data_IF_602955796285
#
_entry.id   IF_602955796285
#
_cell.length_a   1.000
_cell.length_b   1.000
_cell.length_c   1.000
_cell.angle_alpha   90.00
_cell.angle_beta   90.00
_cell.angle_gamma   90.00
#
_symmetry.space_group_name_H-M   'P 1'
#
loop_
_entity.id
_entity.type
_entity.pdbx_description
1 polymer ?
#
# COMPACT_ATOMS: atom_id res chain seq x y z
N UNK A 1 -33.24 -18.16 17.50
CA UNK A 1 -31.56 -18.91 17.56
C UNK A 1 -31.12 -18.45 16.68
N UNK A 2 -31.47 -18.80 15.15
CA UNK A 2 -31.47 -18.35 13.97
C UNK A 2 -30.72 -16.75 13.60
N UNK A 3 -31.19 -15.65 14.04
CA UNK A 3 -31.18 -14.43 14.16
C UNK A 3 -29.95 -14.19 14.60
N UNK A 4 -29.80 -14.51 15.91
CA UNK A 4 -28.39 -14.21 16.86
C UNK A 4 -27.05 -15.05 16.00
N UNK A 5 -27.53 -16.00 15.00
CA UNK A 5 -26.14 -16.71 14.45
C UNK A 5 -26.22 -16.48 12.91
N UNK A 6 -27.20 -15.33 12.33
CA UNK A 6 -27.02 -14.19 11.18
C UNK A 6 -26.01 -13.61 11.81
N UNK A 7 -26.97 -13.26 12.74
CA UNK A 7 -26.16 -11.35 13.17
C UNK A 7 -24.19 -11.61 13.66
N UNK A 8 -24.47 -12.63 14.47
CA UNK A 8 -22.55 -13.07 14.65
C UNK A 8 -22.42 -13.49 13.18
N UNK A 9 -21.71 -14.40 12.29
CA UNK A 9 -21.63 -14.24 11.09
C UNK A 9 -21.70 -12.96 10.48
N UNK A 10 -22.33 -12.26 10.16
CA UNK A 10 -22.47 -10.80 9.48
C UNK A 10 -21.51 -10.32 10.82
N UNK A 11 -21.42 -10.37 11.50
CA UNK A 11 -20.21 -9.50 12.23
C UNK A 11 -18.67 -9.48 12.05
N UNK A 12 -18.82 -10.90 11.62
CA UNK A 12 -17.70 -11.80 11.44
C UNK A 12 -17.03 -11.27 10.32
N UNK A 13 -17.73 -11.15 9.04
CA UNK A 13 -17.18 -10.89 8.13
C UNK A 13 -17.09 -9.57 7.76
N UNK A 14 -17.59 -8.65 8.67
CA UNK A 14 -17.67 -7.04 8.61
C UNK A 14 -16.21 -6.56 9.50
N UNK A 15 -15.50 -7.45 10.39
CA UNK A 15 -14.26 -7.28 11.10
C UNK A 15 -13.46 -7.74 9.90
N UNK A 16 -13.64 -8.79 9.05
CA UNK A 16 -12.70 -9.32 7.94
C UNK A 16 -12.20 -7.96 6.85
N UNK A 17 -13.49 -7.18 6.72
CA UNK A 17 -13.24 -6.00 5.80
C UNK A 17 -12.80 -5.01 6.22
N UNK A 18 -12.06 -4.83 7.54
CA UNK A 18 -11.63 -3.84 7.92
C UNK A 18 -9.91 -3.53 7.42
N UNK A 19 -9.69 -3.73 6.81
CA UNK A 19 -8.39 -3.36 6.22
C UNK A 19 -7.64 -1.64 6.57
N UNK A 20 -6.89 -2.03 7.62
CA UNK A 20 -6.64 -1.06 8.40
C UNK A 20 -4.91 -0.55 8.30
N UNK A 21 -4.50 -0.83 6.66
CA UNK A 21 -2.99 -0.66 6.11
C UNK A 21 -2.99 0.07 5.02
N UNK A 22 -3.91 0.95 4.53
CA UNK A 22 -3.88 1.52 2.92
C UNK A 22 -2.57 2.51 2.92
N UNK A 23 -1.71 2.48 2.77
CA UNK A 23 -0.49 3.11 2.79
C UNK A 23 -0.44 3.85 1.41
N UNK A 24 -0.70 5.46 1.47
CA UNK A 24 -0.96 6.11 0.62
C UNK A 24 0.40 6.38 -0.37
N UNK A 25 0.94 6.42 -1.76
CA UNK A 25 1.71 6.38 -2.18
C UNK A 25 1.93 7.55 -3.10
N UNK A 26 2.80 8.52 -3.16
CA UNK A 26 3.28 9.62 -4.16
C UNK A 26 4.41 9.71 -4.30
N UNK A 27 4.57 9.66 -5.89
CA UNK A 27 5.36 9.47 -6.71
C UNK A 27 5.95 10.96 -7.14
N UNK A 28 6.85 11.71 -7.07
CA UNK A 28 8.04 12.88 -7.74
C UNK A 28 8.60 13.07 -7.97
N UNK A 29 9.28 13.01 -9.83
CA UNK A 29 10.43 13.41 -10.16
C UNK A 29 11.06 14.63 -10.07
N UNK A 30 11.41 14.77 -8.99
CA UNK A 30 12.43 16.09 -8.63
C UNK A 30 13.28 16.60 -9.57
N UNK A 31 13.75 15.94 -10.34
CA UNK A 31 14.98 16.21 -11.35
C UNK A 31 14.76 16.31 -12.75
N UNK A 32 13.10 16.48 -13.65
CA UNK A 32 12.88 15.46 -14.62
C UNK A 32 14.13 16.40 -15.86
N UNK A 33 14.86 17.02 -15.82
CA UNK A 33 15.82 17.63 -16.71
C UNK A 33 17.09 16.90 -16.91
N UNK A 34 17.15 15.81 -15.84
CA UNK A 34 18.46 14.88 -15.76
C UNK A 34 18.29 14.03 -16.66
N UNK A 35 19.41 13.13 -16.73
CA UNK A 35 19.24 11.71 -17.88
C UNK A 35 18.01 11.00 -16.94
N UNK A 36 18.32 10.67 -15.67
CA UNK A 36 17.61 9.76 -15.16
C UNK A 36 16.18 10.04 -15.47
N UNK A 37 16.13 11.68 -14.65
CA UNK A 37 14.59 12.40 -14.42
C UNK A 37 13.78 11.97 -15.99
N UNK A 38 14.47 12.14 -17.23
CA UNK A 38 14.00 11.50 -18.59
C UNK A 38 13.61 10.30 -18.94
N UNK A 39 14.19 9.77 -18.12
CA UNK A 39 14.15 8.37 -18.41
C UNK A 39 13.07 7.83 -17.48
N UNK A 40 13.33 8.49 -16.30
CA UNK A 40 11.65 7.64 -15.82
C UNK A 40 10.71 8.21 -16.41
N UNK A 41 10.24 9.54 -17.22
CA UNK A 41 9.55 10.14 -17.97
C UNK A 41 8.94 9.03 -18.91
N UNK A 42 10.05 8.84 -19.60
CA UNK A 42 9.75 7.96 -20.58
C UNK A 42 9.59 6.37 -20.43
N UNK A 43 10.06 5.78 -19.25
CA UNK A 43 10.12 4.41 -19.45
C UNK A 43 9.77 3.67 -17.90
N UNK A 44 9.60 4.87 -17.24
CA UNK A 44 8.71 3.68 -16.17
C UNK A 44 7.52 5.00 -15.61
N UNK A 45 7.22 6.01 -15.35
CA UNK A 45 6.40 6.84 -15.19
C UNK A 45 5.18 6.72 -13.54
N UNK A 46 4.80 7.75 -13.02
CA UNK A 46 4.45 7.21 -11.89
C UNK A 46 3.28 6.04 -11.67
N UNK A 47 2.16 5.37 -12.18
CA UNK A 47 1.62 4.48 -12.36
C UNK A 47 2.38 3.21 -12.16
N UNK A 48 3.41 3.08 -12.54
CA UNK A 48 4.50 2.04 -12.32
C UNK A 48 5.10 1.93 -11.17
N UNK A 49 6.13 3.18 -11.05
CA UNK A 49 6.74 3.17 -9.44
C UNK A 49 5.23 3.22 -8.43
N UNK A 50 4.31 3.68 -8.23
CA UNK A 50 3.43 3.51 -7.10
C UNK A 50 2.61 1.93 -7.09
N UNK A 51 2.84 1.21 -8.29
CA UNK A 51 2.48 -0.10 -8.28
C UNK A 51 3.58 -1.11 -7.69
N UNK A 52 4.85 -0.76 -7.68
CA UNK A 52 6.33 -1.39 -7.51
C UNK A 52 6.73 -0.88 -5.90
N UNK A 53 6.02 -0.03 -5.67
CA UNK A 53 6.21 0.53 -4.12
C UNK A 53 4.83 -0.18 -3.35
N UNK A 54 3.60 -0.13 -3.75
CA UNK A 54 2.30 -1.18 -3.39
C UNK A 54 3.26 -2.09 -3.02
N UNK A 55 3.52 -3.10 -4.08
CA UNK A 55 4.30 -4.73 -4.66
C UNK A 55 5.38 -4.90 -2.75
N UNK A 56 5.89 -4.00 -2.75
CA UNK A 56 7.27 -3.62 -1.66
C UNK A 56 6.97 -3.99 -0.44
N UNK A 57 5.61 -3.01 -0.39
CA UNK A 57 5.05 -3.20 1.38
C UNK A 57 4.37 -4.46 1.19
N UNK A 58 3.86 -4.87 0.19
CA UNK A 58 3.09 -6.31 0.35
C UNK A 58 3.90 -7.25 0.67
N UNK A 59 5.36 -7.37 0.06
CA UNK A 59 6.71 -8.19 0.28
C UNK A 59 6.74 -7.89 1.66
N UNK A 60 7.01 -7.03 1.98
CA UNK A 60 7.75 -6.86 3.40
C UNK A 60 6.69 -6.86 4.52
N UNK A 61 4.89 -7.28 4.42
CA UNK A 61 3.95 -7.25 5.08
C UNK A 61 4.32 -8.75 5.24
N UNK A 62 4.29 -9.32 3.98
CA UNK A 62 4.25 -10.79 4.31
C UNK A 62 5.57 -11.27 4.77
N UNK A 63 7.05 -10.67 4.88
CA UNK A 63 7.76 -11.18 5.26
C UNK A 63 8.37 -11.65 6.84
N UNK A 64 7.37 -10.07 7.45
CA UNK A 64 7.33 -9.83 8.90
C UNK A 64 5.53 -10.29 9.63
N UNK A 65 5.45 -11.23 8.73
CA UNK A 65 3.64 -12.03 9.31
C UNK A 65 2.61 -10.20 9.36
N UNK A 66 3.17 -9.22 9.48
CA UNK A 66 2.36 -8.23 9.17
C UNK A 66 0.81 -8.12 8.74
N UNK A 67 0.54 -9.01 7.59
CA UNK A 67 -0.99 -9.08 7.04
C UNK A 67 -1.61 -10.09 7.92
N UNK A 68 -1.49 -10.43 9.01
CA UNK A 68 -1.50 -11.53 10.17
C UNK A 68 -2.09 -10.72 11.11
N UNK A 69 -1.61 -9.28 11.49
CA UNK A 69 -1.40 -8.55 12.43
C UNK A 69 -1.79 -6.82 12.06
N UNK A 70 -2.64 -7.16 11.15
CA UNK A 70 -3.08 -5.60 10.62
C UNK A 70 -3.17 -4.21 11.57
N UNK A 71 -3.32 -4.22 12.96
CA UNK A 71 -3.40 -3.64 13.83
C UNK A 71 -1.98 -3.57 14.55
N UNK A 72 -0.98 -3.73 13.92
CA UNK A 72 0.49 -3.71 14.15
C UNK A 72 0.97 -3.25 13.04
N UNK A 73 0.61 -2.70 11.89
CA UNK A 73 1.17 -2.29 10.70
C UNK A 73 1.30 -0.93 11.41
N UNK A 74 2.67 -0.27 10.99
CA UNK A 74 2.53 0.99 11.56
C UNK A 74 1.66 1.72 10.55
N UNK A 75 1.04 2.91 11.11
CA UNK A 75 -0.08 3.63 10.06
C UNK A 75 0.80 4.40 9.60
N UNK A 76 1.62 4.18 8.34
CA UNK A 76 2.44 5.51 7.07
C UNK A 76 0.89 5.52 6.36
N UNK A 77 0.54 6.74 6.84
CA UNK A 77 -0.45 7.12 5.98
C UNK A 77 0.06 7.65 5.07
N UNK A 78 1.54 7.81 4.55
CA UNK A 78 2.19 8.75 3.37
C UNK A 78 3.68 7.97 3.11
N UNK A 79 4.03 7.21 2.01
CA UNK A 79 5.38 7.02 1.57
C UNK A 79 5.14 8.00 0.84
N UNK A 80 6.51 8.40 0.40
CA UNK A 80 7.24 9.58 -0.55
C UNK A 80 8.13 8.94 -1.64
N UNK A 81 8.28 8.86 -2.88
CA UNK A 81 9.88 8.45 -3.31
C UNK A 81 9.66 9.90 -4.10
N UNK A 82 10.64 10.74 -3.72
CA UNK A 82 11.43 12.17 -4.58
C UNK A 82 12.62 11.95 -4.78
N UNK A 83 13.33 11.13 -4.90
CA UNK A 83 14.35 11.04 -5.82
C UNK A 83 14.82 9.97 -6.68
N UNK A 84 14.42 10.33 -7.77
CA UNK A 84 14.52 10.13 -8.72
C UNK A 84 15.70 11.12 -9.59
N UNK A 85 17.07 10.37 -9.18
CA UNK A 85 18.31 11.24 -9.94
C UNK A 85 18.66 9.97 -11.36
#
# INVERSE_FOLDING_TARGET
MAARILLVSLLIVALSAVDAGAVRYTVRNAAPNTPGGRRFNRDLGVPYTERIMASSTDFIWKIFNQDSHPKEKKNVQLAVCSHIS
#
